data_IF_567317675313
#
_entry.id   IF_567317675313
#
_cell.length_a   1.000
_cell.length_b   1.000
_cell.length_c   1.000
_cell.angle_alpha   90.00
_cell.angle_beta   90.00
_cell.angle_gamma   90.00
#
_symmetry.space_group_name_H-M   'P 1'
#
loop_
_entity.id
_entity.type
_entity.pdbx_description
1 polymer ?
#
# COMPACT_ATOMS: atom_id res chain seq x y z
N UNK A 1 1.57 22.30 28.38
CA UNK A 1 1.60 20.98 28.77
C UNK A 1 2.45 19.95 27.62
N UNK A 2 3.11 19.29 28.59
CA UNK A 2 4.64 18.91 27.82
C UNK A 2 4.30 17.33 27.68
N UNK A 3 4.63 17.03 26.10
CA UNK A 3 4.34 15.81 25.70
C UNK A 3 5.15 14.47 26.22
N UNK A 4 5.50 13.36 26.38
CA UNK A 4 5.84 12.28 26.91
C UNK A 4 7.25 12.46 25.87
N UNK A 5 7.82 12.72 26.17
CA UNK A 5 9.37 11.85 25.70
C UNK A 5 9.26 10.11 25.79
N UNK A 6 8.24 9.64 24.71
CA UNK A 6 9.05 8.37 24.77
C UNK A 6 9.92 7.93 23.91
N UNK A 7 11.28 7.78 24.66
CA UNK A 7 12.45 7.46 24.13
C UNK A 7 12.66 6.11 23.36
N UNK A 8 11.18 5.65 22.87
CA UNK A 8 11.34 4.72 21.68
C UNK A 8 11.55 5.61 20.00
N UNK A 9 12.52 4.89 19.66
CA UNK A 9 12.93 5.44 18.17
C UNK A 9 11.23 5.17 17.67
N UNK A 10 10.44 5.91 16.30
CA UNK A 10 9.20 5.78 15.55
C UNK A 10 9.61 4.64 14.84
N UNK A 11 8.87 3.60 14.60
CA UNK A 11 8.89 2.76 14.05
C UNK A 11 9.48 2.99 12.30
N UNK A 12 9.99 2.53 11.83
CA UNK A 12 10.71 2.66 10.47
C UNK A 12 9.15 1.36 9.59
N UNK A 13 8.83 1.90 8.26
CA UNK A 13 7.96 1.50 6.96
C UNK A 13 9.23 1.76 5.70
N UNK A 14 9.40 0.14 5.77
CA UNK A 14 10.32 0.04 4.39
C UNK A 14 8.86 -0.42 3.29
N UNK A 15 8.80 0.38 2.06
CA UNK A 15 7.78 0.05 0.99
C UNK A 15 8.77 -0.24 0.01
N UNK A 16 7.65 -1.05 -0.68
CA UNK A 16 7.41 -1.59 -2.04
C UNK A 16 7.38 -0.26 -3.55
N UNK A 17 8.12 -0.51 -4.19
CA UNK A 17 7.39 0.07 -5.41
C UNK A 17 5.83 0.64 -5.74
N UNK A 18 5.59 -0.62 -5.71
CA UNK A 18 3.37 -0.64 -5.72
C UNK A 18 2.82 0.28 -4.67
N UNK A 19 3.53 0.20 -3.56
CA UNK A 19 3.37 1.25 -2.30
C UNK A 19 3.43 3.07 -2.73
N UNK A 20 4.47 2.81 -3.27
CA UNK A 20 5.13 4.50 -3.67
C UNK A 20 3.43 4.77 -4.41
N UNK A 21 4.05 3.84 -5.72
CA UNK A 21 2.87 4.17 -6.76
C UNK A 21 1.84 4.52 -6.38
N UNK A 22 1.35 3.69 -5.37
CA UNK A 22 -0.33 4.28 -5.07
C UNK A 22 -0.12 5.32 -4.05
N UNK A 23 0.48 5.49 -3.24
CA UNK A 23 0.63 6.80 -1.98
C UNK A 23 0.87 7.95 -3.16
N UNK A 24 1.27 7.71 -4.21
CA UNK A 24 1.73 9.20 -5.19
C UNK A 24 0.46 8.91 -5.86
N UNK A 25 -0.34 8.07 -6.58
CA UNK A 25 -1.31 8.58 -6.73
C UNK A 25 -2.46 8.99 -6.41
N UNK A 26 -2.44 8.76 -4.74
CA UNK A 26 -3.32 9.73 -4.08
C UNK A 26 -3.58 11.34 -4.40
N UNK A 27 -2.24 12.13 -4.58
CA UNK A 27 -1.90 13.27 -4.27
C UNK A 27 -1.14 13.67 -3.14
N UNK A 28 -1.64 12.70 -2.15
CA UNK A 28 -1.60 13.08 -1.02
C UNK A 28 -0.51 12.52 0.08
N UNK A 29 0.57 12.21 -0.28
CA UNK A 29 1.73 11.42 0.00
C UNK A 29 2.82 12.17 1.08
N UNK A 30 2.90 13.24 1.34
CA UNK A 30 3.25 14.10 2.24
C UNK A 30 2.82 13.86 3.69
N UNK A 31 1.26 14.24 3.64
CA UNK A 31 0.11 14.20 4.23
C UNK A 31 0.09 12.77 4.95
N UNK A 32 -0.15 11.68 4.16
CA UNK A 32 -0.25 10.50 5.06
C UNK A 32 1.19 9.58 5.79
N UNK A 33 2.51 9.90 5.21
CA UNK A 33 3.34 10.13 5.72
C UNK A 33 3.49 10.72 7.06
N UNK A 34 3.30 12.51 7.30
CA UNK A 34 3.14 12.88 8.28
C UNK A 34 2.25 12.94 9.70
N UNK A 35 1.35 11.80 8.96
CA UNK A 35 0.32 11.52 9.90
C UNK A 35 0.74 10.34 10.96
N UNK A 36 1.16 9.66 10.28
CA UNK A 36 1.52 8.55 11.06
C UNK A 36 2.37 8.44 11.63
N UNK A 37 3.51 9.83 12.18
CA UNK A 37 4.80 9.94 12.68
C UNK A 37 5.56 9.10 13.03
N UNK A 38 6.16 8.31 11.76
CA UNK A 38 6.67 7.21 11.22
C UNK A 38 7.98 7.79 10.67
N UNK A 39 9.09 6.93 10.52
CA UNK A 39 10.09 6.97 9.35
C UNK A 39 9.79 6.15 8.29
N UNK A 40 9.76 6.56 7.08
CA UNK A 40 9.77 5.50 6.23
C UNK A 40 11.13 5.59 5.47
N UNK A 41 11.56 4.42 5.04
CA UNK A 41 12.81 3.77 4.36
C UNK A 41 12.04 3.31 2.75
N UNK A 42 13.29 3.80 1.54
CA UNK A 42 13.04 3.13 0.37
C UNK A 42 14.14 2.14 -0.11
N UNK A 43 13.99 1.32 -0.22
CA UNK A 43 15.65 0.38 -0.99
C UNK A 43 15.92 0.83 -1.75
N UNK A 44 17.22 1.05 -2.19
CA UNK A 44 17.83 1.15 -3.57
C UNK A 44 17.41 0.88 -4.92
N UNK A 45 17.20 -0.90 -4.52
CA UNK A 45 16.58 -1.61 -5.61
C UNK A 45 15.39 -0.93 -6.01
N UNK A 46 14.30 -0.73 -5.25
CA UNK A 46 12.85 -0.19 -5.80
C UNK A 46 12.70 1.38 -6.02
N UNK A 47 14.01 2.25 -5.32
CA UNK A 47 14.10 3.27 -5.97
C UNK A 47 14.85 3.29 -7.39
N UNK A 48 15.59 2.71 -7.83
CA UNK A 48 16.18 2.09 -9.38
C UNK A 48 14.86 1.94 -10.33
N UNK A 49 14.21 0.92 -9.65
CA UNK A 49 12.20 0.65 -10.30
C UNK A 49 11.97 1.66 -10.73
N UNK A 50 11.70 2.64 -9.65
CA UNK A 50 10.79 3.34 -9.29
C UNK A 50 11.61 4.93 -10.74
N UNK A 51 12.78 4.73 -11.10
CA UNK A 51 13.22 5.61 -12.32
C UNK A 51 13.30 5.24 -13.27
N UNK A 52 13.33 3.80 -13.65
CA UNK A 52 12.99 3.07 -14.83
C UNK A 52 11.63 3.01 -15.23
N UNK A 53 10.42 2.89 -14.16
CA UNK A 53 9.37 3.03 -14.35
C UNK A 53 8.32 4.46 -14.86
N UNK A 54 9.33 5.83 -14.29
CA UNK A 54 8.94 6.98 -14.48
C UNK A 54 9.36 7.29 -15.95
N UNK A 55 10.63 7.15 -16.16
CA UNK A 55 10.65 7.27 -18.15
C UNK A 55 9.74 6.98 -18.94
N UNK A 56 8.87 5.97 -18.29
CA UNK A 56 7.32 6.07 -18.99
C UNK A 56 6.14 6.58 -18.63
N UNK A 57 6.46 7.83 -18.20
CA UNK A 57 5.24 8.68 -17.98
C UNK A 57 4.68 8.71 -16.78
N UNK A 58 5.06 8.25 -15.43
CA UNK A 58 4.77 8.24 -14.08
C UNK A 58 5.08 9.37 -13.65
N UNK A 59 4.95 10.22 -12.59
CA UNK A 59 5.34 11.55 -12.14
C UNK A 59 5.83 11.00 -10.24
N UNK A 60 5.63 9.66 -10.52
CA UNK A 60 5.84 8.94 -8.81
C UNK A 60 7.33 9.48 -8.24
N UNK A 61 8.54 9.75 -8.94
CA UNK A 61 9.49 10.72 -8.77
C UNK A 61 9.17 12.10 -8.52
N UNK A 62 8.37 12.66 -8.96
CA UNK A 62 8.27 14.27 -8.54
C UNK A 62 7.73 14.30 -7.21
N UNK A 63 6.31 12.99 -6.83
CA UNK A 63 5.84 13.40 -5.28
C UNK A 63 7.14 12.43 -4.46
N UNK A 64 7.73 11.66 -4.43
CA UNK A 64 8.40 11.02 -3.20
C UNK A 64 10.36 11.94 -3.32
N UNK A 65 10.69 12.37 -4.50
CA UNK A 65 12.09 12.78 -4.34
C UNK A 65 12.34 14.36 -3.85
N UNK A 66 11.45 15.48 -3.56
CA UNK A 66 11.22 16.58 -2.35
C UNK A 66 11.00 15.53 -1.23
N UNK A 67 10.34 14.25 -0.88
CA UNK A 67 10.92 13.99 0.44
C UNK A 67 11.92 12.97 0.88
N UNK A 68 12.37 12.54 -0.31
CA UNK A 68 14.11 12.06 0.25
C UNK A 68 14.89 13.27 0.48
N UNK A 69 14.52 14.22 -0.25
CA UNK A 69 15.58 15.61 -0.19
C UNK A 69 14.99 16.35 1.36
N UNK A 70 13.95 16.43 1.73
CA UNK A 70 13.41 16.51 3.30
C UNK A 70 13.99 15.66 4.21
N UNK A 71 14.71 14.51 4.25
CA UNK A 71 14.68 13.34 4.84
C UNK A 71 13.40 12.54 5.58
N UNK A 72 12.52 12.72 5.00
CA UNK A 72 10.94 11.87 5.36
C UNK A 72 11.09 11.12 4.84
N UNK A 73 12.01 10.14 3.28
CA UNK A 73 12.03 9.00 2.95
C UNK A 73 13.69 9.15 3.16
N UNK A 74 14.14 7.62 3.66
CA UNK A 74 15.59 7.67 3.96
C UNK A 74 15.61 6.31 2.79
N UNK A 75 16.75 6.60 2.20
CA UNK A 75 16.88 5.46 0.51
C UNK A 75 18.37 5.18 1.67
N UNK A 76 18.16 3.40 1.51
CA UNK A 76 18.24 2.41 2.78
C UNK A 76 18.63 1.82 0.90
N UNK A 77 20.56 0.96 1.53
CA UNK A 77 20.99 -0.12 0.29
C UNK A 77 20.88 -1.39 1.55
N UNK A 78 20.55 -2.49 0.57
CA UNK A 78 21.25 -3.83 0.81
C UNK A 78 22.43 -3.72 1.24
N UNK A 79 22.58 -4.61 2.76
CA UNK A 79 24.10 -5.27 3.26
C UNK A 79 24.18 -6.40 3.04
N UNK A 80 25.56 -6.99 3.02
CA UNK A 80 26.27 -8.29 2.32
C UNK A 80 25.36 -9.51 3.95
N UNK A 81 24.77 -8.81 4.75
CA UNK A 81 23.67 -10.01 5.67
C UNK A 81 23.05 -10.07 4.70
N UNK A 82 21.93 -9.13 3.89
CA UNK A 82 20.58 -9.08 2.99
C UNK A 82 21.09 -10.23 2.02
N UNK A 83 21.99 -10.66 1.60
CA UNK A 83 21.86 -11.27 0.25
C UNK A 83 21.59 -12.94 0.28
N UNK A 84 21.72 -13.45 1.10
CA UNK A 84 21.31 -14.77 1.28
C UNK A 84 19.77 -14.77 1.29
N UNK A 85 19.29 -14.26 2.61
CA UNK A 85 17.96 -14.65 2.23
C UNK A 85 16.80 -13.72 1.22
N UNK A 86 17.74 -12.65 0.75
CA UNK A 86 16.80 -12.19 -0.71
C UNK A 86 17.22 -13.74 -1.70
N UNK A 87 18.67 -13.64 -2.04
CA UNK A 87 18.62 -14.96 -3.06
C UNK A 87 17.60 -15.78 -2.98
N UNK A 88 17.27 -16.44 -1.97
CA UNK A 88 16.22 -17.51 -1.44
C UNK A 88 14.96 -17.30 -1.65
N UNK A 89 14.62 -15.92 -1.84
CA UNK A 89 13.55 -14.91 -2.06
C UNK A 89 13.29 -15.16 -4.30
N UNK A 90 14.75 -15.36 -4.16
CA UNK A 90 14.89 -14.75 -5.82
C UNK A 90 15.38 -16.06 -6.72
N UNK A 91 15.36 -17.04 -6.41
CA UNK A 91 15.75 -18.07 -7.38
C UNK A 91 15.10 -19.19 -7.22
N UNK A 92 13.87 -19.21 -6.51
CA UNK A 92 12.75 -20.20 -6.40
C UNK A 92 12.50 -20.86 -7.66
N UNK A 93 11.38 -21.63 -7.17
CA UNK A 93 10.29 -21.68 -8.14
C UNK A 93 9.13 -20.86 -8.49
N UNK A 94 8.82 -20.45 -10.03
CA UNK A 94 7.98 -19.20 -10.09
C UNK A 94 6.73 -19.38 -9.27
N UNK A 95 6.44 -19.94 -8.44
CA UNK A 95 5.33 -20.35 -6.93
C UNK A 95 6.14 -19.59 -5.54
N UNK A 96 7.45 -19.60 -5.52
CA UNK A 96 8.04 -19.54 -4.22
C UNK A 96 8.77 -17.72 -4.56
N UNK A 97 8.97 -17.61 -6.15
CA UNK A 97 10.19 -16.26 -6.27
C UNK A 97 9.08 -15.06 -5.91
N UNK A 98 9.55 -14.46 -6.15
CA UNK A 98 9.20 -13.03 -5.85
C UNK A 98 10.44 -12.02 -6.63
N UNK A 99 9.48 -10.84 -7.25
CA UNK A 99 10.47 -9.38 -7.77
C UNK A 99 11.49 -9.42 -6.94
N UNK A 100 12.77 -8.54 -7.23
CA UNK A 100 13.78 -7.76 -6.32
C UNK A 100 13.26 -6.99 -6.13
N UNK A 101 12.45 -6.12 -6.65
CA UNK A 101 11.47 -4.78 -5.48
C UNK A 101 11.07 -5.21 -4.14
N UNK A 102 9.76 -6.25 -4.24
CA UNK A 102 9.56 -7.34 -3.18
C UNK A 102 10.31 -7.94 -2.27
N UNK A 103 11.31 -8.57 -2.82
CA UNK A 103 12.16 -9.37 -2.06
C UNK A 103 13.20 -8.61 -1.26
N UNK A 104 13.94 -7.66 -1.66
CA UNK A 104 14.46 -6.11 -1.48
C UNK A 104 13.88 -5.57 0.07
N UNK A 105 12.44 -5.32 -0.61
CA UNK A 105 11.74 -4.83 0.70
C UNK A 105 11.55 -5.59 2.21
N UNK A 106 11.00 -6.78 1.77
CA UNK A 106 11.00 -7.90 2.54
C UNK A 106 12.37 -7.91 3.86
N UNK A 107 13.69 -8.06 2.67
CA UNK A 107 14.78 -8.26 3.53
C UNK A 107 14.97 -7.30 4.39
N UNK A 108 15.24 -6.51 3.66
CA UNK A 108 15.59 -4.73 4.72
C UNK A 108 14.77 -4.51 5.92
N UNK A 109 13.30 -4.47 5.60
CA UNK A 109 12.62 -4.69 6.80
C UNK A 109 12.43 -5.61 8.18
N UNK A 110 12.81 -6.70 7.50
CA UNK A 110 13.28 -8.06 8.79
C UNK A 110 14.36 -7.58 9.62
N UNK A 111 15.68 -6.83 8.73
CA UNK A 111 16.86 -6.87 9.30
C UNK A 111 16.72 -5.28 10.19
N UNK A 112 15.98 -4.57 9.65
CA UNK A 112 15.50 -3.27 10.57
C UNK A 112 14.67 -3.46 11.44
N UNK A 113 14.04 -4.63 12.04
CA UNK A 113 13.01 -4.92 12.58
C UNK A 113 11.63 -3.72 12.58
N UNK A 114 11.61 -3.16 11.09
CA UNK A 114 10.60 -2.53 10.44
C UNK A 114 9.50 -3.11 9.98
N UNK A 115 8.30 -2.23 10.11
CA UNK A 115 7.47 -2.79 9.04
C UNK A 115 7.14 -2.55 7.64
N UNK A 116 7.04 -3.87 7.10
CA UNK A 116 7.28 -4.05 5.65
C UNK A 116 5.77 -3.83 4.93
N UNK A 117 5.45 -2.56 4.03
CA UNK A 117 4.56 -2.20 2.85
C UNK A 117 4.49 -2.48 1.95
N UNK A 118 3.49 -3.65 1.70
CA UNK A 118 3.39 -4.53 0.39
C UNK A 118 2.16 -4.79 0.35
N UNK A 119 1.49 -4.33 -1.17
CA UNK A 119 0.23 -4.84 -1.53
C UNK A 119 -0.11 -6.02 -2.46
N UNK A 120 1.34 -6.72 -2.85
CA UNK A 120 1.02 -8.47 -3.33
C UNK A 120 0.63 -9.29 -2.38
N UNK A 121 -0.26 -10.05 -3.14
CA UNK A 121 -0.81 -11.38 -2.38
C UNK A 121 0.74 -12.44 -1.88
N UNK A 122 1.12 -12.49 -3.24
CA UNK A 122 2.24 -14.15 -2.92
C UNK A 122 3.40 -13.40 -2.31
N UNK A 123 3.58 -12.30 -2.44
CA UNK A 123 4.36 -11.52 -1.46
C UNK A 123 4.33 -11.89 0.17
N UNK A 124 3.24 -10.99 0.25
CA UNK A 124 2.56 -11.30 1.57
C UNK A 124 2.22 -12.61 2.16
N UNK A 125 2.26 -13.55 1.13
CA UNK A 125 1.78 -14.86 1.36
C UNK A 125 3.75 -15.51 2.12
N UNK A 126 4.28 -14.89 1.34
CA UNK A 126 5.95 -16.16 1.36
C UNK A 126 6.72 -15.06 2.64
N UNK A 127 5.97 -13.54 2.81
CA UNK A 127 6.34 -13.15 4.12
C UNK A 127 5.77 -13.64 5.46
N UNK A 128 4.35 -14.21 5.09
CA UNK A 128 3.80 -14.56 6.42
C UNK A 128 4.33 -15.97 6.69
N UNK A 129 5.32 -16.47 5.43
CA UNK A 129 5.43 -17.90 5.88
C UNK A 129 6.89 -18.10 6.67
N UNK A 130 7.85 -17.04 6.01
CA UNK A 130 9.48 -16.96 5.90
C UNK A 130 9.78 -16.03 7.50
N UNK A 131 8.96 -15.13 7.17
CA UNK A 131 9.09 -13.93 8.32
C UNK A 131 7.92 -13.88 9.25
N UNK A 132 7.25 -14.62 9.84
CA UNK A 132 6.30 -14.63 10.90
C UNK A 132 6.32 -13.60 11.82
N UNK A 133 7.67 -12.96 12.19
CA UNK A 133 7.99 -11.43 12.97
C UNK A 133 7.22 -10.36 12.12
N UNK A 134 7.75 -10.64 10.48
CA UNK A 134 7.48 -9.37 10.54
C UNK A 134 6.17 -8.80 10.32
N UNK A 135 5.96 -7.56 10.58
CA UNK A 135 4.96 -7.13 10.76
C UNK A 135 4.52 -6.36 9.05
N UNK A 136 3.35 -6.63 8.64
CA UNK A 136 2.97 -6.20 6.85
C UNK A 136 1.69 -5.59 6.88
N UNK A 137 1.90 -4.36 6.27
CA UNK A 137 0.64 -3.39 5.74
C UNK A 137 0.74 -3.32 4.78
N UNK A 138 -0.72 -2.88 4.35
CA UNK A 138 -1.19 -2.57 2.82
C UNK A 138 -1.16 -1.37 2.85
N UNK A 139 -1.32 -0.67 1.60
CA UNK A 139 -1.32 0.99 0.94
C UNK A 139 -2.95 0.54 1.80
N UNK A 140 -3.74 -0.14 1.36
CA UNK A 140 -5.20 -0.21 2.05
C UNK A 140 -5.48 0.27 3.53
N UNK A 141 -4.45 -0.15 4.41
CA UNK A 141 -4.13 -0.35 5.72
C UNK A 141 -3.76 0.74 5.87
N UNK A 142 -2.67 1.61 5.72
CA UNK A 142 -1.69 2.72 6.05
C UNK A 142 -2.89 4.22 5.65
N UNK A 143 -3.83 3.67 4.41
CA UNK A 143 -4.51 5.23 4.18
C UNK A 143 -5.89 5.04 5.69
N UNK A 144 -6.36 4.20 5.67
CA UNK A 144 -7.49 4.15 6.73
C UNK A 144 -7.03 4.80 8.09
N UNK A 145 -5.30 4.47 8.15
CA UNK A 145 -5.11 4.34 9.64
C UNK A 145 -4.70 6.29 9.85
N UNK A 146 -4.59 6.79 8.51
CA UNK A 146 -3.89 7.96 8.25
C UNK A 146 -4.85 9.51 7.81
N UNK A 147 -5.55 9.19 7.12
CA UNK A 147 -6.31 10.19 6.50
C UNK A 147 -7.80 9.98 7.75
N UNK A 148 -8.64 11.18 8.07
CA UNK A 148 -9.72 10.94 8.73
C UNK A 148 -10.24 10.22 7.83
N UNK A 149 -11.67 9.31 8.45
CA UNK A 149 -12.79 8.84 7.92
C UNK A 149 -13.85 9.45 8.53
N UNK A 150 -14.41 10.60 7.85
CA UNK A 150 -15.72 11.98 7.69
C UNK A 150 -16.94 11.10 8.14
N UNK A 151 -17.08 9.63 7.16
CA UNK A 151 -18.12 9.27 7.11
C UNK A 151 -19.11 9.49 5.83
N UNK A 152 -19.15 8.76 4.95
CA UNK A 152 -20.12 9.09 3.90
C UNK A 152 -18.53 9.07 2.74
N UNK A 153 -19.10 9.78 1.35
CA UNK A 153 -18.40 9.04 0.03
C UNK A 153 -17.66 10.27 -0.54
N UNK A 154 -17.41 11.35 0.27
CA UNK A 154 -16.57 12.14 0.08
C UNK A 154 -15.84 12.64 2.00
N UNK A 155 -14.17 13.04 1.52
CA UNK A 155 -13.55 13.58 2.35
C UNK A 155 -12.26 13.03 1.98
N UNK A 156 -11.37 13.45 3.01
CA UNK A 156 -9.51 13.11 2.25
C UNK A 156 -9.45 11.13 2.08
N UNK A 157 -9.71 10.61 3.09
CA UNK A 157 -9.60 8.85 2.62
C UNK A 157 -10.55 8.51 1.18
N UNK A 158 -11.76 9.21 1.38
CA UNK A 158 -12.80 8.96 0.55
C UNK A 158 -12.22 8.82 -1.62
N UNK A 159 -11.45 10.34 -1.45
CA UNK A 159 -10.72 11.15 -2.44
C UNK A 159 -9.28 9.97 -2.81
N UNK A 160 -8.50 10.04 -1.30
CA UNK A 160 -7.19 9.40 -2.26
C UNK A 160 -7.60 7.99 -1.91
N UNK A 161 -8.43 6.74 -1.53
CA UNK A 161 -8.81 5.48 -2.14
C UNK A 161 -9.39 5.75 -3.34
N UNK A 162 -9.84 6.65 -3.70
CA UNK A 162 -11.07 6.80 -5.21
C UNK A 162 -9.04 6.90 -6.47
N UNK A 163 -8.36 8.15 -5.84
CA UNK A 163 -7.40 8.13 -6.88
C UNK A 163 -6.58 6.98 -7.22
N UNK A 164 -6.57 6.49 -6.12
CA UNK A 164 -5.20 5.27 -5.65
C UNK A 164 -6.00 4.12 -6.63
N UNK A 165 -7.06 3.86 -6.33
CA UNK A 165 -7.75 2.57 -7.01
C UNK A 165 -8.13 2.99 -8.61
N UNK A 166 -7.99 4.52 -8.93
CA UNK A 166 -8.63 4.58 -10.14
C UNK A 166 -7.36 4.90 -11.36
N UNK A 167 -6.69 5.24 -10.84
CA UNK A 167 -5.10 5.83 -11.49
C UNK A 167 -4.28 5.24 -11.19
N UNK A 168 -3.93 4.22 -10.11
CA UNK A 168 -3.14 3.14 -9.79
C UNK A 168 -3.56 2.09 -9.74
N UNK A 169 -2.99 1.14 -9.78
CA UNK A 169 -3.33 -0.93 -9.93
C UNK A 169 -3.68 -1.06 -8.10
N UNK A 170 -3.64 -0.14 -7.58
CA UNK A 170 -4.17 -0.30 -6.09
C UNK A 170 -4.98 -1.82 -5.59
N UNK A 171 -4.30 -3.07 -4.59
CA UNK A 171 -4.94 -3.74 -4.84
C UNK A 171 -5.52 -3.59 -2.97
N UNK A 172 -6.89 -3.84 -2.96
CA UNK A 172 -7.80 -3.90 -1.64
C UNK A 172 -7.68 -5.09 -1.18
N UNK A 173 -7.09 -6.06 -0.08
CA UNK A 173 -7.44 -6.83 0.57
C UNK A 173 -8.91 -7.44 1.03
N UNK A 174 -9.05 -9.00 0.76
CA UNK A 174 -10.59 -9.06 0.87
C UNK A 174 -11.36 -8.21 2.01
N UNK A 175 -11.03 -8.31 3.45
CA UNK A 175 -11.40 -8.17 4.50
C UNK A 175 -11.48 -6.11 4.56
N UNK A 176 -11.03 -5.56 3.76
CA UNK A 176 -11.07 -4.15 3.50
C UNK A 176 -12.57 -4.04 2.43
N UNK A 177 -12.58 -4.76 1.56
CA UNK A 177 -13.56 -4.17 0.47
C UNK A 177 -14.76 -3.67 0.65
N UNK A 178 -15.71 -4.63 1.44
CA UNK A 178 -16.31 -3.98 2.19
C UNK A 178 -17.08 -2.59 2.59
N UNK A 179 -15.51 -2.05 3.76
CA UNK A 179 -15.37 -0.94 4.12
C UNK A 179 -14.69 0.49 2.73
N UNK A 180 -13.97 -0.36 1.91
CA UNK A 180 -13.68 0.69 0.44
C UNK A 180 -14.73 1.12 -0.58
N UNK A 181 -15.83 -0.26 -0.36
CA UNK A 181 -16.74 0.31 -0.74
C UNK A 181 -17.98 0.90 0.05
N UNK A 182 -18.29 1.29 0.82
CA UNK A 182 -18.59 2.10 1.95
C UNK A 182 -18.08 3.46 1.98
N UNK A 183 -16.92 3.32 1.82
CA UNK A 183 -16.00 4.83 2.00
C UNK A 183 -16.31 5.51 0.56
N UNK A 184 -16.50 4.88 -0.63
CA UNK A 184 -16.28 5.44 -1.89
C UNK A 184 -17.85 5.46 -2.66
N UNK A 185 -19.00 4.70 -1.67
CA UNK A 185 -20.08 4.65 -2.55
C UNK A 185 -19.98 4.45 -3.88
N UNK A 186 -20.92 3.72 -4.50
CA UNK A 186 -21.21 2.62 -5.46
C UNK A 186 -21.05 3.65 -6.75
N UNK A 187 -20.97 5.08 -7.30
CA UNK A 187 -20.36 5.49 -8.23
C UNK A 187 -19.02 5.30 -8.36
N UNK A 188 -18.06 6.48 -7.36
CA UNK A 188 -16.69 6.11 -7.73
C UNK A 188 -16.10 4.81 -7.54
N UNK A 189 -16.64 3.32 -6.85
CA UNK A 189 -16.17 1.71 -6.89
C UNK A 189 -16.37 1.86 -8.48
N UNK A 190 -17.66 1.98 -8.99
CA UNK A 190 -17.97 1.44 -10.59
C UNK A 190 -16.72 1.82 -11.25
N UNK A 191 -16.21 2.92 -11.05
CA UNK A 191 -15.40 4.28 -11.88
C UNK A 191 -13.57 3.43 -11.12
N UNK A 192 -13.61 2.61 -10.25
CA UNK A 192 -11.73 2.28 -9.76
C UNK A 192 -12.34 0.70 -10.95
N UNK A 193 -10.96 1.04 -11.60
CA UNK A 193 -10.65 -0.09 -12.51
C UNK A 193 -9.93 -1.30 -11.60
N UNK A 194 -8.76 -0.92 -10.67
CA UNK A 194 -8.20 -2.02 -9.79
C UNK A 194 -9.18 -2.77 -8.55
N UNK A 195 -10.72 -2.42 -8.43
CA UNK A 195 -11.41 -3.10 -8.11
C UNK A 195 -12.04 -4.20 -8.88
N UNK A 196 -12.48 -5.32 -8.05
CA UNK A 196 -12.81 -6.68 -8.69
C UNK A 196 -14.27 -6.33 -9.51
N UNK A 197 -14.38 -7.03 -10.64
CA UNK A 197 -15.81 -6.82 -11.15
C UNK A 197 -17.22 -6.44 -10.53
N UNK A 198 -17.33 -7.41 -9.87
CA UNK A 198 -18.40 -7.65 -8.89
C UNK A 198 -18.98 -6.42 -7.43
N UNK A 199 -17.42 -5.99 -7.57
CA UNK A 199 -17.40 -4.63 -6.39
C UNK A 199 -17.47 -3.76 -7.32
N UNK A 200 -17.66 -3.53 -8.72
CA UNK A 200 -18.09 -2.19 -9.53
C UNK A 200 -19.05 -2.24 -10.08
N UNK A 201 -19.95 -3.29 -10.09
CA UNK A 201 -21.33 -3.30 -10.30
C UNK A 201 -22.32 -2.15 -9.54
N UNK A 202 -22.96 -1.77 -9.36
CA UNK A 202 -24.29 -1.07 -8.69
C UNK A 202 -24.93 -2.30 -7.98
N UNK A 203 -24.78 -2.10 -6.39
CA UNK A 203 -25.95 -2.76 -5.52
C UNK A 203 -27.26 -2.79 -6.56
N UNK A 204 -27.92 -4.07 -7.15
CA UNK A 204 -28.80 -3.94 -7.50
C UNK A 204 -30.16 -4.09 -5.84
N UNK A 205 -30.51 -3.11 -5.75
CA UNK A 205 -31.59 -3.36 -4.52
C UNK A 205 -32.40 -4.01 -4.97
N UNK A 206 -31.93 -5.29 -4.63
CA UNK A 206 -33.01 -6.94 -4.60
C UNK A 206 -34.41 -6.79 -3.87
N UNK A 207 -34.46 -5.60 -2.94
CA UNK A 207 -35.99 -4.98 -2.15
C UNK A 207 -37.05 -5.00 -3.08
N UNK A 208 -37.33 -5.20 -4.24
CA UNK A 208 -38.36 -5.42 -4.88
C UNK A 208 -38.71 -7.11 -5.63
N UNK A 209 -38.00 -7.72 -4.97
CA UNK A 209 -38.73 -9.39 -5.18
C UNK A 209 -39.75 -10.00 -4.31
N UNK A 210 -41.32 -9.44 -4.39
CA UNK A 210 -42.25 -10.34 -4.43
C UNK A 210 -43.35 -8.92 -4.02
N UNK A 211 -44.83 -8.48 -4.36
CA UNK A 211 -45.57 -10.16 -4.77
C UNK A 211 -46.31 -10.07 -5.94
N UNK A 212 -46.64 -11.42 -6.54
CA UNK A 212 -48.15 -11.30 -6.77
C UNK A 212 -48.19 -12.93 -6.65
N UNK A 213 -49.26 -13.26 -5.31
CA UNK A 213 -50.08 -14.61 -5.24
C UNK A 213 -51.13 -14.20 -6.29
N UNK A 214 -51.90 -16.24 -6.52
CA UNK A 214 -53.18 -16.50 -7.04
C UNK A 214 -53.56 -15.19 -8.24
N UNK A 215 -53.70 -16.12 -9.64
CA UNK A 215 -54.88 -17.43 -9.86
C UNK A 215 -54.93 -18.43 -10.39
#
# INVERSE_FOLDING_TARGET
>A
MGFPASGAEPPIHVADASVWINLAATGRCPEILAALGASFAIVDVVLRELQRGSANGHGVLEHIQPLIQSGLIRVVEMETADEEPYLSLVAGGTAETLDDGEAATLVVAVRLGAIALIDERKATAIAKRRFSALELRSSTELLFATLPDEGGNVGPLADALFLALQRARMRVPTHWQARVIEVLGPERASACNSLPAHLRAPLIDTVNARPVRSD
#
